data_IF_098664797094
#
_entry.id   IF_098664797094
#
_cell.length_a   1.000
_cell.length_b   1.000
_cell.length_c   1.000
_cell.angle_alpha   90.00
_cell.angle_beta   90.00
_cell.angle_gamma   90.00
#
_symmetry.space_group_name_H-M   'P 1'
#
loop_
_entity.id
_entity.type
_entity.pdbx_description
1 polymer ?
#
# COMPACT_ATOMS: atom_id res chain seq x y z
N UNK A 1 -52.79 -18.85 -29.84
CA UNK A 1 -51.64 -17.45 -30.07
C UNK A 1 -51.68 -16.04 -29.47
N UNK A 2 -53.30 -15.58 -29.80
CA UNK A 2 -53.67 -14.33 -29.72
C UNK A 2 -53.42 -14.14 -27.79
N UNK A 3 -54.28 -14.99 -27.34
CA UNK A 3 -53.33 -15.01 -25.95
C UNK A 3 -52.93 -14.33 -25.18
N UNK A 4 -51.45 -15.35 -25.78
CA UNK A 4 -50.16 -15.32 -25.39
C UNK A 4 -49.64 -13.46 -25.64
N UNK A 5 -50.14 -13.18 -26.99
CA UNK A 5 -49.79 -11.44 -26.91
C UNK A 5 -50.28 -10.49 -26.22
N UNK A 6 -51.10 -11.43 -26.30
CA UNK A 6 -52.38 -10.06 -24.28
C UNK A 6 -51.46 -10.39 -23.00
N UNK A 7 -50.18 -11.19 -23.36
CA UNK A 7 -49.64 -10.93 -21.87
C UNK A 7 -48.39 -10.46 -21.53
N UNK A 8 -48.36 -10.31 -20.76
CA UNK A 8 -47.55 -8.73 -20.37
C UNK A 8 -45.96 -9.15 -20.61
N UNK A 9 -45.71 -10.71 -21.19
CA UNK A 9 -44.33 -11.02 -21.83
C UNK A 9 -44.86 -10.92 -23.68
N UNK A 10 -46.31 -10.88 -23.76
CA UNK A 10 -46.42 -10.79 -25.10
C UNK A 10 -46.58 -9.05 -25.34
N UNK A 11 -47.09 -8.32 -24.63
CA UNK A 11 -47.00 -6.77 -24.83
C UNK A 11 -45.67 -6.53 -25.50
N UNK A 12 -44.53 -6.73 -24.71
CA UNK A 12 -43.00 -6.58 -25.63
C UNK A 12 -42.80 -7.13 -26.70
N UNK A 13 -43.55 -8.27 -27.02
CA UNK A 13 -42.99 -8.83 -28.60
C UNK A 13 -43.92 -8.25 -29.48
N UNK A 14 -45.19 -7.42 -29.06
CA UNK A 14 -46.29 -6.34 -29.78
C UNK A 14 -45.30 -5.52 -29.99
N UNK A 15 -44.95 -4.87 -29.40
CA UNK A 15 -44.29 -3.46 -29.51
C UNK A 15 -42.94 -3.44 -29.86
N UNK A 16 -42.18 -4.23 -29.77
CA UNK A 16 -40.62 -4.49 -30.33
C UNK A 16 -40.47 -5.25 -31.44
N UNK A 17 -41.03 -5.97 -32.11
CA UNK A 17 -40.97 -6.78 -33.02
C UNK A 17 -42.15 -7.19 -34.25
N UNK A 18 -43.60 -6.13 -33.88
CA UNK A 18 -44.74 -6.11 -34.63
C UNK A 18 -44.88 -4.56 -34.69
N UNK A 19 -44.77 -3.95 -34.21
CA UNK A 19 -44.41 -2.62 -34.34
C UNK A 19 -45.92 -1.66 -33.82
N UNK A 20 -46.59 -2.65 -33.05
CA UNK A 20 -47.96 -2.19 -32.54
C UNK A 20 -48.21 -1.65 -30.80
N UNK A 21 -48.15 0.22 -31.15
CA UNK A 21 -48.65 0.52 -29.86
C UNK A 21 -49.36 0.07 -28.94
N UNK A 22 -48.43 0.03 -27.71
CA UNK A 22 -49.56 0.05 -26.76
C UNK A 22 -49.85 1.38 -26.42
N UNK A 23 -51.70 0.45 -25.12
CA UNK A 23 -52.16 1.78 -24.45
C UNK A 23 -51.55 2.10 -23.27
N UNK A 24 -52.03 2.89 -22.51
CA UNK A 24 -51.41 3.47 -21.48
C UNK A 24 -51.75 2.39 -20.36
N UNK A 25 -52.42 1.59 -20.30
CA UNK A 25 -52.76 0.52 -18.99
C UNK A 25 -51.68 -0.73 -19.63
N UNK A 26 -51.80 -0.98 -20.63
CA UNK A 26 -50.92 -2.22 -21.03
C UNK A 26 -49.30 -1.33 -20.74
N UNK A 27 -48.85 -0.01 -21.03
CA UNK A 27 -47.54 0.15 -20.54
C UNK A 27 -47.52 -0.08 -19.09
N UNK A 28 -48.34 0.80 -18.33
CA UNK A 28 -48.50 0.56 -16.89
C UNK A 28 -48.22 -0.65 -16.24
N UNK A 29 -48.78 -1.67 -17.29
CA UNK A 29 -48.84 -3.36 -16.61
C UNK A 29 -47.09 -3.79 -17.49
N UNK A 30 -46.82 -3.40 -18.46
CA UNK A 30 -45.85 -3.66 -18.85
C UNK A 30 -44.05 -3.59 -17.36
N UNK A 31 -44.36 -2.10 -16.98
CA UNK A 31 -43.45 -1.31 -16.41
C UNK A 31 -43.36 -1.67 -15.07
N UNK A 32 -44.69 -2.27 -14.26
CA UNK A 32 -45.03 -3.11 -13.72
C UNK A 32 -44.37 -3.89 -13.09
N UNK A 33 -44.49 -4.80 -14.11
CA UNK A 33 -43.72 -6.00 -14.43
C UNK A 33 -42.27 -6.26 -14.65
N UNK A 34 -41.78 -5.27 -15.70
CA UNK A 34 -40.22 -5.20 -15.95
C UNK A 34 -39.73 -4.13 -15.79
N UNK A 35 -40.06 -3.00 -14.88
CA UNK A 35 -39.43 -1.86 -14.72
C UNK A 35 -38.22 -2.05 -13.50
N UNK A 36 -38.77 -2.97 -12.26
CA UNK A 36 -37.33 -3.22 -11.87
C UNK A 36 -36.43 -3.95 -12.37
N UNK A 37 -36.74 -4.68 -13.02
CA UNK A 37 -35.49 -5.95 -14.28
C UNK A 37 -35.00 -5.04 -14.75
N UNK A 38 -35.43 -4.16 -15.54
CA UNK A 38 -34.71 -2.98 -16.43
C UNK A 38 -33.82 -2.24 -16.02
N UNK A 39 -34.33 -1.65 -14.37
CA UNK A 39 -33.62 -0.98 -13.91
C UNK A 39 -32.73 -1.64 -13.14
N UNK A 40 -32.79 -3.02 -12.71
CA UNK A 40 -31.34 -3.69 -12.24
C UNK A 40 -30.78 -4.37 -13.36
N UNK A 41 -30.64 -4.64 -14.76
CA UNK A 41 -29.91 -4.82 -15.46
C UNK A 41 -29.10 -3.53 -16.15
N UNK A 42 -29.68 -2.45 -15.79
CA UNK A 42 -28.98 -1.55 -16.47
C UNK A 42 -27.92 -0.90 -15.31
N UNK A 43 -28.31 -0.77 -13.83
CA UNK A 43 -27.71 -0.40 -12.78
C UNK A 43 -26.57 -1.54 -12.46
N UNK A 44 -26.66 -2.80 -13.04
CA UNK A 44 -25.44 -3.79 -12.73
C UNK A 44 -24.51 -3.78 -14.33
N UNK A 45 -25.43 -3.39 -15.33
CA UNK A 45 -24.51 -3.01 -16.46
C UNK A 45 -23.46 -2.03 -16.27
N UNK A 46 -24.11 -0.87 -16.01
CA UNK A 46 -23.00 0.32 -15.67
C UNK A 46 -22.06 -0.05 -14.28
N UNK A 47 -22.75 -0.72 -13.07
CA UNK A 47 -22.03 -1.26 -12.74
C UNK A 47 -20.35 -2.38 -12.79
N UNK A 48 -20.41 -3.07 -13.56
CA UNK A 48 -19.46 -3.42 -14.46
C UNK A 48 -18.67 -3.13 -15.20
N UNK A 49 -19.62 -2.41 -16.13
CA UNK A 49 -18.35 -1.26 -17.22
C UNK A 49 -17.69 -0.32 -16.19
N UNK A 50 -17.84 0.59 -15.03
CA UNK A 50 -16.97 1.35 -14.28
C UNK A 50 -16.27 0.15 -13.84
N UNK A 51 -16.51 -0.70 -13.60
CA UNK A 51 -15.10 -1.93 -12.05
C UNK A 51 -14.56 -2.31 -13.73
N UNK A 52 -14.40 -2.16 -15.25
CA UNK A 52 -13.87 -2.71 -15.91
C UNK A 52 -12.80 -1.35 -16.62
N UNK A 53 -13.49 -0.17 -16.26
CA UNK A 53 -13.06 1.28 -16.60
C UNK A 53 -12.14 1.24 -15.61
N UNK A 54 -12.27 1.26 -14.35
CA UNK A 54 -11.10 1.18 -13.27
C UNK A 54 -10.28 0.59 -13.56
N UNK A 55 -10.34 -1.19 -13.77
CA UNK A 55 -9.25 -2.13 -14.02
C UNK A 55 -8.09 -1.30 -14.87
N UNK A 56 -9.20 -1.17 -16.20
CA UNK A 56 -8.25 -0.74 -17.66
C UNK A 56 -7.17 0.56 -16.77
N UNK A 57 -7.97 1.60 -16.41
CA UNK A 57 -7.45 3.07 -16.08
C UNK A 57 -5.87 2.50 -14.75
N UNK A 58 -7.05 1.44 -14.18
CA UNK A 58 -5.38 1.20 -13.37
C UNK A 58 -4.04 0.33 -13.91
N UNK A 59 -4.53 -0.50 -14.69
CA UNK A 59 -3.56 -1.26 -15.74
C UNK A 59 -2.70 -0.14 -16.19
N UNK A 60 -3.65 0.88 -16.67
CA UNK A 60 -2.07 1.70 -17.61
C UNK A 60 -1.21 2.69 -16.93
N UNK A 61 -1.85 3.38 -15.55
CA UNK A 61 -1.29 3.74 -14.26
C UNK A 61 -0.21 3.02 -13.46
N UNK A 62 -0.77 1.56 -13.48
CA UNK A 62 0.29 0.61 -12.97
C UNK A 62 1.76 0.34 -13.86
N UNK A 63 1.79 0.86 -14.96
CA UNK A 63 3.04 0.98 -16.01
C UNK A 63 3.66 2.09 -15.80
N UNK A 64 2.98 3.15 -14.58
CA UNK A 64 4.08 3.96 -14.51
C UNK A 64 5.00 4.18 -13.53
N UNK A 65 6.04 4.66 -13.21
CA UNK A 65 7.26 4.55 -12.16
C UNK A 65 6.42 4.35 -11.01
N UNK A 66 7.11 3.53 -10.03
CA UNK A 66 6.84 3.77 -8.35
C UNK A 66 7.34 4.99 -7.61
N UNK A 67 6.82 5.72 -7.37
CA UNK A 67 7.11 7.14 -6.86
C UNK A 67 7.35 6.96 -5.10
N UNK A 68 6.22 5.92 -4.61
CA UNK A 68 6.14 6.28 -3.28
C UNK A 68 5.34 5.29 -2.78
N UNK A 69 6.23 4.50 -1.48
CA UNK A 69 5.38 3.23 -1.05
C UNK A 69 5.06 4.03 0.23
N UNK A 70 3.70 3.77 1.10
CA UNK A 70 3.62 4.90 2.38
C UNK A 70 2.73 3.84 3.10
N UNK A 71 3.29 3.10 4.13
CA UNK A 71 2.81 2.27 5.56
C UNK A 71 1.83 3.79 6.42
N UNK A 72 0.65 3.49 6.57
CA UNK A 72 -0.35 4.38 7.94
C UNK A 72 -0.17 3.41 8.87
N UNK A 73 0.25 3.49 10.49
CA UNK A 73 -0.37 2.91 11.37
C UNK A 73 -1.43 3.50 12.05
N UNK A 74 -2.56 3.08 12.34
CA UNK A 74 -3.23 3.89 12.75
C UNK A 74 -3.29 3.22 14.27
N UNK A 75 -3.46 4.00 15.30
CA UNK A 75 -3.49 3.71 16.91
C UNK A 75 -5.02 3.72 17.51
N UNK A 76 -4.98 2.89 18.34
CA UNK A 76 -6.35 2.55 18.93
C UNK A 76 -7.37 3.25 19.22
N UNK A 77 -6.66 4.74 19.75
CA UNK A 77 -7.13 5.78 19.94
C UNK A 77 -5.55 7.22 20.07
N UNK A 78 -6.20 8.30 20.28
CA UNK A 78 -5.25 9.72 20.27
C UNK A 78 -4.03 9.05 21.38
N UNK A 79 -2.81 9.32 21.28
CA UNK A 79 -1.67 9.00 22.40
C UNK A 79 -0.91 10.17 22.66
N UNK A 80 -0.66 10.56 23.65
CA UNK A 80 0.10 11.61 24.35
C UNK A 80 1.76 10.77 24.02
N UNK A 81 2.18 12.00 22.59
CA UNK A 81 3.37 11.38 22.77
C UNK A 81 4.62 10.73 23.53
N UNK A 82 4.62 11.02 25.34
CA UNK A 82 5.20 10.38 26.36
C UNK A 82 4.41 8.96 26.48
N UNK A 83 3.35 8.55 26.23
CA UNK A 83 3.01 7.61 26.45
C UNK A 83 3.35 6.29 25.01
N UNK A 84 3.44 7.06 24.24
CA UNK A 84 4.29 6.15 23.21
C UNK A 84 5.33 5.96 23.54
N UNK A 85 6.37 6.83 24.22
CA UNK A 85 7.69 7.22 24.58
C UNK A 85 8.34 6.47 23.52
N UNK A 86 9.89 5.91 23.39
CA UNK A 86 10.71 5.51 22.45
C UNK A 86 9.65 4.83 21.77
N UNK A 87 9.51 4.40 20.10
CA UNK A 87 9.09 3.82 19.36
C UNK A 87 9.76 3.25 17.83
N UNK A 88 9.51 2.26 17.43
CA UNK A 88 10.59 1.30 15.87
C UNK A 88 8.76 1.10 15.18
N UNK A 89 9.13 1.40 13.76
CA UNK A 89 8.01 1.23 13.34
C UNK A 89 9.01 0.88 11.97
N UNK A 90 9.38 -0.39 11.03
CA UNK A 90 9.97 -0.38 9.75
C UNK A 90 8.39 -1.04 8.82
N UNK A 91 9.07 -1.22 7.59
CA UNK A 91 8.29 -2.27 6.54
C UNK A 91 9.40 -2.57 5.83
N UNK A 92 9.20 -4.36 5.86
CA UNK A 92 10.19 -4.72 4.94
C UNK A 92 9.62 -5.16 3.77
N UNK A 93 9.70 -5.44 2.63
CA UNK A 93 9.46 -5.13 1.17
C UNK A 93 10.10 -6.90 0.66
N UNK A 94 9.96 -7.58 0.32
CA UNK A 94 10.11 -8.66 -0.64
C UNK A 94 9.75 -8.30 -2.20
N UNK A 95 10.08 -8.38 -2.72
CA UNK A 95 10.01 -8.53 -4.50
C UNK A 95 9.87 -9.94 -4.41
N UNK A 96 8.89 -10.10 -5.40
CA UNK A 96 8.70 -11.76 -6.21
C UNK A 96 9.84 -12.14 -7.02
N UNK A 97 10.46 -10.83 -7.61
CA UNK A 97 11.71 -10.64 -8.36
C UNK A 97 12.33 -9.97 -8.06
N UNK A 98 13.64 -10.01 -8.60
CA UNK A 98 14.34 -8.85 -8.31
C UNK A 98 14.12 -7.50 -9.46
N UNK A 99 14.02 -6.40 -8.77
CA UNK A 99 13.74 -5.57 -9.59
C UNK A 99 15.16 -4.50 -9.90
N UNK A 100 15.54 -5.21 -11.21
CA UNK A 100 16.85 -4.84 -11.58
C UNK A 100 17.90 -5.80 -10.89
N UNK A 101 18.45 -4.88 -9.98
CA UNK A 101 19.37 -5.66 -8.64
C UNK A 101 19.22 -5.37 -7.54
N UNK A 102 17.63 -5.14 -7.30
CA UNK A 102 17.13 -5.14 -5.85
C UNK A 102 16.28 -5.62 -5.41
N UNK A 103 16.43 -6.78 -4.53
CA UNK A 103 15.15 -7.76 -4.31
C UNK A 103 14.56 -7.28 -2.72
N UNK A 104 14.97 -6.43 -2.28
CA UNK A 104 14.51 -6.31 -0.78
C UNK A 104 14.06 -5.09 -0.24
N UNK A 105 13.31 -3.87 -0.09
CA UNK A 105 13.44 -2.86 0.63
C UNK A 105 13.20 -2.81 2.02
N UNK A 106 13.53 -2.04 2.85
CA UNK A 106 13.44 -1.74 4.00
C UNK A 106 13.26 -0.47 4.66
N UNK A 107 12.50 0.30 5.33
CA UNK A 107 12.03 1.46 4.90
C UNK A 107 11.21 1.56 6.55
N UNK A 108 11.61 3.02 7.48
CA UNK A 108 11.25 3.02 8.96
C UNK A 108 11.34 4.26 9.22
N UNK A 109 10.57 4.42 10.61
CA UNK A 109 11.11 5.49 11.42
C UNK A 109 10.77 5.25 12.89
N UNK A 110 12.07 5.90 13.69
CA UNK A 110 12.16 5.58 15.12
C UNK A 110 12.21 7.01 15.80
N UNK A 111 12.01 7.08 16.77
CA UNK A 111 12.82 8.24 17.67
C UNK A 111 14.20 8.58 17.40
N UNK A 112 14.65 9.45 17.91
CA UNK A 112 16.19 10.12 17.76
C UNK A 112 16.10 10.51 15.67
N UNK A 113 16.17 12.27 16.01
CA UNK A 113 16.17 12.25 14.27
C UNK A 113 17.35 12.52 13.84
N UNK A 114 18.43 12.22 14.46
CA UNK A 114 20.06 11.86 13.32
C UNK A 114 20.40 10.55 13.35
N UNK A 115 19.65 9.57 13.94
CA UNK A 115 19.82 8.05 14.08
C UNK A 115 19.98 7.59 12.23
N UNK A 116 19.65 8.09 11.44
CA UNK A 116 19.74 7.65 10.38
C UNK A 116 20.84 8.46 9.31
N UNK A 117 21.15 9.36 9.75
CA UNK A 117 22.38 10.72 8.84
C UNK A 117 23.80 10.26 9.42
N UNK A 118 24.20 9.10 8.65
CA UNK A 118 25.70 8.81 8.23
C UNK A 118 26.59 9.93 8.17
N UNK A 119 26.06 10.86 7.39
CA UNK A 119 26.86 11.79 6.80
C UNK A 119 27.59 13.01 7.74
N UNK A 120 26.31 13.41 8.65
CA UNK A 120 26.58 14.44 9.64
C UNK A 120 27.32 14.56 10.86
N UNK A 121 28.55 14.44 10.89
CA UNK A 121 28.77 14.29 11.92
C UNK A 121 28.80 15.65 13.15
N UNK A 122 27.94 16.80 12.70
CA UNK A 122 27.40 17.43 13.73
C UNK A 122 26.52 17.53 14.95
N UNK A 123 26.77 16.61 15.37
CA UNK A 123 26.50 15.73 16.44
C UNK A 123 26.36 16.79 18.06
N UNK A 124 26.18 18.06 17.70
CA UNK A 124 25.98 19.39 18.32
C UNK A 124 24.72 19.41 19.21
N UNK A 125 24.00 18.68 18.60
CA UNK A 125 22.34 18.62 19.16
C UNK A 125 21.89 17.41 20.13
N UNK A 126 21.58 16.93 21.61
CA UNK A 126 21.44 16.04 21.95
C UNK A 126 19.88 15.50 21.50
N UNK A 127 20.10 14.28 21.01
CA UNK A 127 18.64 13.70 20.39
C UNK A 127 18.18 12.79 21.38
N UNK A 128 17.47 13.63 22.04
CA UNK A 128 16.44 13.18 23.16
C UNK A 128 15.18 12.02 22.42
N UNK A 129 15.66 10.79 23.17
CA UNK A 129 14.53 9.96 22.85
C UNK A 129 13.31 10.06 22.90
N UNK A 130 12.04 9.00 22.13
CA UNK A 130 10.49 9.75 22.47
C UNK A 130 10.07 10.58 20.99
N UNK A 131 9.12 9.99 20.47
CA UNK A 131 8.14 10.54 19.50
C UNK A 131 8.37 12.01 20.01
N UNK A 132 7.96 12.26 21.11
CA UNK A 132 7.55 13.65 21.27
C UNK A 132 8.77 14.92 21.20
N UNK A 133 9.65 14.03 21.21
CA UNK A 133 11.11 15.06 21.22
C UNK A 133 11.23 14.95 19.39
N UNK A 134 11.53 13.92 18.85
CA UNK A 134 12.30 13.86 17.33
C UNK A 134 11.44 12.58 16.92
N UNK A 135 11.61 12.66 15.33
CA UNK A 135 11.31 11.14 14.56
C UNK A 135 12.41 11.68 13.74
N UNK A 136 13.15 9.95 12.98
CA UNK A 136 14.17 10.00 12.36
C UNK A 136 13.55 8.89 11.68
N UNK A 137 13.64 8.91 9.91
CA UNK A 137 13.29 8.05 9.23
C UNK A 137 14.74 7.30 8.09
N UNK A 138 14.55 6.25 7.72
CA UNK A 138 15.70 5.54 6.79
C UNK A 138 15.09 4.69 6.02
N UNK A 139 15.48 4.75 4.82
CA UNK A 139 15.14 4.09 3.50
C UNK A 139 16.39 3.50 3.08
N UNK A 140 16.52 1.94 2.65
CA UNK A 140 17.04 1.34 2.84
C UNK A 140 16.92 -0.25 1.17
N UNK A 141 17.83 -0.01 -0.04
CA UNK A 141 17.50 -0.90 -0.62
C UNK A 141 18.42 -1.98 -0.42
N UNK A 142 18.67 -3.42 -0.46
CA UNK A 142 19.19 -4.23 -0.95
C UNK A 142 19.49 -4.77 -1.84
N UNK A 143 20.49 -5.19 -2.91
CA UNK A 143 20.61 -5.11 -4.02
C UNK A 143 21.74 -6.54 -4.22
N UNK A 144 21.70 -7.54 -5.28
CA UNK A 144 22.01 -9.13 -5.58
C UNK A 144 23.13 -8.98 -6.84
N UNK A 145 24.29 -8.22 -6.64
CA UNK A 145 25.55 -8.50 -7.53
C UNK A 145 25.58 -9.84 -7.88
N UNK A 146 26.22 -9.70 -8.95
CA UNK A 146 26.88 -11.34 -9.52
C UNK A 146 28.22 -10.94 -9.48
N UNK A 147 29.11 -11.68 -8.50
CA UNK A 147 30.54 -11.32 -8.90
C UNK A 147 31.06 -11.73 -10.10
N UNK A 148 31.44 -10.89 -10.96
CA UNK A 148 32.56 -11.39 -12.25
C UNK A 148 33.56 -11.83 -11.46
N UNK A 149 33.86 -13.03 -11.14
CA UNK A 149 34.95 -14.07 -11.15
C UNK A 149 36.24 -13.23 -11.67
N UNK A 150 36.73 -12.24 -11.58
CA UNK A 150 38.36 -11.99 -12.43
C UNK A 150 39.09 -13.04 -12.39
N UNK A 151 38.53 -14.60 -13.02
CA UNK A 151 39.55 -15.58 -13.18
C UNK A 151 40.63 -15.47 -13.85
N UNK A 152 41.81 -15.39 -12.54
CA UNK A 152 43.28 -15.52 -12.81
C UNK A 152 43.02 -16.94 -11.97
N UNK A 153 43.47 -17.86 -13.14
CA UNK A 153 43.66 -19.07 -12.73
C UNK A 153 42.57 -20.68 -12.11
N UNK A 154 41.82 -21.34 -12.72
CA UNK A 154 42.04 -22.65 -12.95
C UNK A 154 41.31 -23.48 -11.71
N UNK A 155 39.94 -23.51 -11.80
CA UNK A 155 39.35 -24.74 -11.81
C UNK A 155 37.42 -24.83 -12.33
N UNK A 156 37.31 -25.55 -13.03
CA UNK A 156 35.63 -25.03 -13.04
C UNK A 156 34.53 -25.53 -12.14
N UNK A 157 33.30 -25.18 -12.24
CA UNK A 157 32.05 -25.24 -11.73
C UNK A 157 32.01 -24.91 -10.19
N UNK A 158 31.92 -23.47 -10.17
CA UNK A 158 31.39 -22.79 -8.74
C UNK A 158 30.51 -22.17 -9.82
N UNK A 159 28.87 -22.06 -9.48
CA UNK A 159 27.83 -21.17 -9.91
C UNK A 159 28.30 -19.51 -9.00
N UNK A 160 28.34 -18.47 -9.79
CA UNK A 160 29.31 -17.16 -9.44
C UNK A 160 28.35 -16.99 -8.23
N UNK A 161 29.11 -16.58 -7.06
CA UNK A 161 28.61 -16.33 -6.07
C UNK A 161 28.24 -14.78 -5.86
N UNK A 162 26.75 -15.07 -5.44
CA UNK A 162 26.05 -14.00 -5.14
C UNK A 162 26.66 -12.99 -4.58
N UNK A 163 26.68 -11.67 -4.20
CA UNK A 163 26.86 -10.83 -2.65
C UNK A 163 25.71 -9.81 -2.85
N UNK A 164 25.72 -10.01 -1.34
CA UNK A 164 24.40 -9.21 -0.76
C UNK A 164 25.10 -8.40 -0.39
N UNK A 165 24.65 -6.95 -1.20
CA UNK A 165 24.83 -5.59 -0.42
C UNK A 165 23.85 -4.54 -0.05
N UNK A 166 24.19 -3.92 0.85
CA UNK A 166 22.73 -2.57 1.69
C UNK A 166 23.09 -1.32 1.56
N UNK A 167 22.34 -0.65 0.65
CA UNK A 167 22.35 0.89 0.61
C UNK A 167 21.22 1.88 1.20
N UNK A 168 21.71 2.37 1.78
CA UNK A 168 21.02 3.94 2.50
C UNK A 168 20.53 4.47 1.34
N UNK A 169 19.15 5.05 1.04
CA UNK A 169 18.85 5.19 -0.40
C UNK A 169 18.32 6.53 -0.10
N UNK A 170 17.81 7.04 1.24
CA UNK A 170 17.80 8.15 1.51
C UNK A 170 17.28 7.67 3.42
N UNK A 171 17.73 9.35 4.20
CA UNK A 171 17.08 9.25 5.12
C UNK A 171 16.41 10.93 5.45
N UNK A 172 15.32 11.09 6.70
CA UNK A 172 15.07 11.86 6.92
C UNK A 172 14.75 12.28 8.46
N UNK A 173 14.25 13.73 8.63
CA UNK A 173 14.31 13.94 10.32
C UNK A 173 13.20 14.72 10.29
N UNK A 174 12.81 14.76 11.91
CA UNK A 174 11.07 15.27 11.89
C UNK A 174 11.55 15.64 13.28
N UNK A 175 10.41 16.64 13.44
CA UNK A 175 10.28 16.82 14.48
C UNK A 175 8.89 16.40 15.50
N UNK A 176 9.25 16.09 16.87
CA UNK A 176 8.46 15.25 17.60
C UNK A 176 6.85 15.78 17.73
N UNK A 177 5.97 14.68 17.91
CA UNK A 177 4.60 14.83 17.87
C UNK A 177 4.25 14.75 19.79
N UNK A 178 3.18 15.68 20.56
CA UNK A 178 2.65 16.23 21.68
C UNK A 178 1.71 14.32 21.49
N UNK A 179 0.89 14.62 20.12
CA UNK A 179 -0.26 13.83 20.56
C UNK A 179 -0.23 12.86 18.88
N UNK A 180 -0.30 11.50 19.12
CA UNK A 180 -0.16 10.77 18.25
C UNK A 180 -1.28 9.75 17.62
N UNK A 181 -2.10 10.04 16.92
CA UNK A 181 -3.24 9.10 16.17
C UNK A 181 -2.74 8.15 15.43
N UNK A 182 -1.74 8.46 14.25
CA UNK A 182 -1.15 7.81 13.53
C UNK A 182 0.46 7.81 13.59
N UNK A 183 1.01 6.96 12.91
CA UNK A 183 2.46 6.75 12.57
C UNK A 183 2.36 6.18 11.34
N UNK A 184 3.44 7.31 10.45
CA UNK A 184 3.25 7.04 9.45
C UNK A 184 4.78 6.72 8.36
N UNK A 185 5.12 5.44 7.93
CA UNK A 185 6.74 5.37 7.33
C UNK A 185 6.57 5.66 5.27
N UNK A 186 7.30 5.84 5.32
CA UNK A 186 7.43 5.55 3.55
C UNK A 186 8.92 5.70 2.87
N UNK A 187 8.59 4.90 1.41
CA UNK A 187 9.94 4.69 0.94
C UNK A 187 9.33 5.27 0.12
N UNK A 188 10.28 6.02 -0.06
CA UNK A 188 10.76 7.42 -1.36
C UNK A 188 12.00 7.56 -1.91
N UNK A 189 12.48 6.96 -3.19
CA UNK A 189 13.43 7.08 -3.89
C UNK A 189 13.26 9.06 -4.23
N UNK A 190 14.98 9.35 -3.39
CA UNK A 190 15.43 10.85 -3.67
C UNK A 190 14.60 11.52 -4.91
N UNK A 191 14.59 13.01 -4.25
CA UNK A 191 13.42 14.36 -5.00
C UNK A 191 14.22 14.94 -6.10
N UNK A 192 15.79 14.35 -6.27
CA UNK A 192 16.41 14.99 -7.07
C UNK A 192 15.17 15.23 -8.24
N UNK A 193 15.87 16.32 -9.32
CA UNK A 193 15.20 16.50 -10.50
C UNK A 193 15.56 15.47 -11.63
N UNK A 194 16.95 15.08 -11.29
CA UNK A 194 17.32 14.29 -12.21
C UNK A 194 17.60 12.79 -11.58
N UNK A 195 16.75 11.27 -12.10
CA UNK A 195 16.72 10.59 -11.70
C UNK A 195 17.72 9.90 -12.15
N UNK A 196 18.16 8.99 -11.16
CA UNK A 196 19.89 7.96 -11.65
C UNK A 196 19.08 6.77 -11.28
N UNK A 197 19.11 5.56 -11.62
CA UNK A 197 18.43 4.49 -11.22
C UNK A 197 17.61 3.48 -12.06
N UNK A 198 17.45 2.43 -11.99
CA UNK A 198 16.34 1.71 -12.17
C UNK A 198 14.36 2.39 -11.78
N UNK A 199 13.70 2.82 -12.66
CA UNK A 199 12.65 2.89 -11.92
C UNK A 199 11.43 1.65 -12.71
N UNK A 200 10.93 0.90 -11.21
CA UNK A 200 9.81 -0.06 -11.85
C UNK A 200 8.60 0.02 -11.86
N UNK A 201 7.61 -0.11 -11.81
CA UNK A 201 6.33 0.38 -12.43
C UNK A 201 6.00 -0.06 -11.45
N UNK A 202 4.98 0.52 -10.63
CA UNK A 202 3.90 -0.06 -9.53
C UNK A 202 3.41 -1.22 -9.90
N UNK A 203 3.08 -1.98 -11.17
CA UNK A 203 2.92 -3.27 -11.72
C UNK A 203 4.43 -4.44 -10.74
N UNK A 204 5.25 -3.85 -10.65
CA UNK A 204 6.57 -4.95 -10.67
C UNK A 204 6.34 -5.04 -9.01
N UNK A 205 5.75 -4.41 -8.08
CA UNK A 205 5.44 -4.73 -6.65
C UNK A 205 4.36 -6.16 -6.79
N UNK A 206 4.02 -6.20 -7.28
CA UNK A 206 2.47 -7.27 -7.50
C UNK A 206 3.07 -8.34 -7.02
N UNK A 207 2.44 -9.09 -6.13
CA UNK A 207 2.73 -10.45 -4.80
C UNK A 207 4.12 -10.62 -4.43
N UNK A 208 4.47 -8.68 -3.74
CA UNK A 208 5.49 -8.82 -2.85
C UNK A 208 5.01 -9.54 -1.07
N UNK A 209 5.84 -9.94 -1.00
CA UNK A 209 5.53 -9.74 0.42
C UNK A 209 5.73 -8.46 1.21
N UNK A 210 5.26 -8.43 2.14
CA UNK A 210 5.06 -7.10 2.84
C UNK A 210 4.94 -7.64 4.58
N UNK A 211 6.25 -7.66 5.31
CA UNK A 211 6.39 -7.96 7.06
C UNK A 211 6.45 -6.29 7.86
N UNK A 212 5.27 -6.17 8.46
CA UNK A 212 5.73 -5.32 9.28
C UNK A 212 6.43 -5.37 10.93
N UNK A 213 7.43 -4.23 10.59
CA UNK A 213 8.31 -4.88 12.13
C UNK A 213 8.36 -3.50 13.01
N UNK A 214 7.54 -3.98 14.23
CA UNK A 214 7.44 -3.10 15.44
C UNK A 214 8.49 -3.42 16.61
N UNK A 215 8.28 -2.37 17.62
CA UNK A 215 8.42 -2.87 18.77
C UNK A 215 7.40 -3.34 19.47
N UNK A 216 7.44 -4.47 20.67
CA UNK A 216 6.22 -4.58 21.37
C UNK A 216 4.92 -3.61 21.58
N UNK A 217 5.93 -2.91 22.70
CA UNK A 217 5.17 -1.82 23.29
C UNK A 217 4.16 -1.01 22.33
N UNK A 218 4.40 -0.39 21.09
CA UNK A 218 3.71 0.05 20.07
C UNK A 218 2.90 -0.68 19.31
N UNK A 219 2.88 -1.90 18.85
CA UNK A 219 2.72 -3.06 18.65
C UNK A 219 0.78 -2.87 19.14
N UNK A 220 0.96 -3.24 20.64
CA UNK A 220 0.19 -3.19 21.63
C UNK A 220 -0.54 -2.03 21.32
N UNK A 221 -0.97 -0.91 20.47
CA UNK A 221 -1.34 0.35 20.90
C UNK A 221 -1.80 0.30 19.03
N UNK A 222 -1.39 -0.78 18.28
CA UNK A 222 -2.13 -0.88 17.20
C UNK A 222 -3.54 -1.14 16.84
N UNK A 223 -4.22 -0.52 15.88
CA UNK A 223 -5.89 -1.03 15.69
C UNK A 223 -5.60 -1.13 14.52
N UNK A 224 -5.05 -0.63 13.01
CA UNK A 224 -5.19 -0.94 11.85
C UNK A 224 -4.03 -0.15 11.49
N UNK A 225 -3.40 -0.97 9.74
CA UNK A 225 -2.42 -0.28 9.09
C UNK A 225 -3.19 -0.48 7.30
N UNK A 226 -2.64 0.44 6.50
CA UNK A 226 -2.67 0.31 5.31
C UNK A 226 -1.59 0.80 4.50
N UNK A 227 -1.26 0.00 3.12
CA UNK A 227 -0.43 0.39 2.50
C UNK A 227 -0.71 1.14 0.93
N UNK A 228 -0.39 2.23 1.12
CA UNK A 228 -0.26 3.00 -0.44
C UNK A 228 0.85 3.14 -1.31
N UNK A 229 0.39 3.33 -2.78
CA UNK A 229 1.35 3.11 -3.59
C UNK A 229 0.79 4.73 -4.41
N UNK A 230 1.88 5.50 -4.73
CA UNK A 230 1.12 6.61 -5.36
C UNK A 230 0.34 7.13 -4.96
N UNK A 231 -1.16 7.12 -5.65
CA UNK A 231 -2.52 7.24 -5.75
C UNK A 231 -3.18 6.32 -5.41
N UNK A 232 -2.85 4.78 -5.29
CA UNK A 232 -3.55 4.26 -4.68
C UNK A 232 -3.45 3.19 -3.39
N UNK A 233 -4.45 2.87 -2.32
CA UNK A 233 -4.58 2.05 -1.55
C UNK A 233 -4.26 0.81 -2.03
N UNK A 234 -3.34 -0.06 -1.40
CA UNK A 234 -2.91 -1.40 -2.03
C UNK A 234 -3.57 -2.41 -1.26
N UNK A 235 -3.36 -2.03 0.44
CA UNK A 235 -3.78 -3.08 1.34
C UNK A 235 -4.78 -2.49 2.19
N UNK A 236 -5.45 -2.52 3.10
CA UNK A 236 -5.96 -2.19 4.64
C UNK A 236 -6.08 -3.55 5.35
N UNK A 237 -5.54 -3.43 6.37
CA UNK A 237 -5.60 -4.09 7.74
C UNK A 237 -5.79 -4.01 8.46
N UNK A 238 -7.47 -4.79 9.14
CA UNK A 238 -8.04 -4.26 10.29
C UNK A 238 -7.26 -5.12 11.58
N UNK A 239 -8.07 -4.30 13.03
CA UNK A 239 -7.31 -5.24 13.94
C UNK A 239 -7.70 -6.71 13.55
N UNK A 240 -8.57 -7.05 13.41
CA UNK A 240 -8.88 -8.66 13.56
C UNK A 240 -8.57 -9.37 12.50
N UNK A 241 -7.40 -8.70 11.36
CA UNK A 241 -7.06 -9.58 10.25
C UNK A 241 -5.11 -9.64 10.85
N UNK A 242 -4.92 -9.33 11.56
CA UNK A 242 -3.58 -9.57 12.28
C UNK A 242 -2.88 -9.95 13.40
N UNK A 243 -1.94 -10.44 13.97
CA UNK A 243 -1.46 -10.60 14.94
C UNK A 243 -0.55 -10.40 15.35
N UNK A 244 -0.42 -10.31 16.42
CA UNK A 244 1.37 -9.98 16.87
C UNK A 244 2.29 -11.06 16.90
N UNK A 245 3.15 -11.33 16.34
CA UNK A 245 3.96 -12.58 16.29
C UNK A 245 5.29 -12.00 16.98
N UNK A 246 5.48 -12.52 18.19
CA UNK A 246 6.55 -12.24 19.93
C UNK A 246 7.75 -13.25 19.34
N UNK A 247 7.38 -14.44 18.93
CA UNK A 247 8.85 -15.18 18.50
C UNK A 247 9.90 -14.35 18.02
N UNK A 248 11.10 -14.21 19.19
CA UNK A 248 12.50 -14.08 19.12
C UNK A 248 12.97 -13.80 17.91
N UNK A 249 13.62 -12.98 17.02
CA UNK A 249 14.22 -13.16 15.58
C UNK A 249 15.22 -12.25 16.02
N UNK A 250 16.34 -12.28 15.05
CA UNK A 250 17.40 -11.27 14.64
C UNK A 250 16.86 -10.23 13.57
N UNK A 251 16.49 -8.77 13.87
CA UNK A 251 16.17 -7.94 12.56
C UNK A 251 17.51 -7.54 11.85
N UNK A 252 17.20 -8.17 10.63
CA UNK A 252 18.48 -7.38 9.78
C UNK A 252 18.28 -6.13 9.17
N UNK A 253 17.16 -4.90 9.88
CA UNK A 253 17.56 -4.17 9.88
C UNK A 253 19.25 -3.74 10.07
N UNK A 254 19.76 -2.53 9.19
CA UNK A 254 20.77 -2.00 9.22
C UNK A 254 21.01 -0.60 9.93
N UNK A 255 20.47 -0.91 10.57
CA UNK A 255 20.41 -0.20 12.14
C UNK A 255 20.41 -0.64 13.36
N UNK A 256 21.58 0.15 13.81
CA UNK A 256 21.79 -0.11 15.36
C UNK A 256 20.80 0.74 16.56
N UNK A 257 20.55 0.04 17.60
CA UNK A 257 19.89 0.52 18.71
C UNK A 257 20.26 0.13 19.79
N UNK A 258 20.32 0.89 20.98
CA UNK A 258 20.89 0.95 22.26
C UNK A 258 20.52 -0.60 23.37
N UNK A 259 21.34 -1.38 23.56
CA UNK A 259 20.23 -2.55 24.64
C UNK A 259 19.59 -1.87 25.23
N UNK A 260 19.45 -0.77 25.96
CA UNK A 260 18.27 -0.21 26.72
C UNK A 260 16.69 0.09 26.10
N UNK A 261 16.84 0.53 24.39
CA UNK A 261 16.04 0.54 23.51
C UNK A 261 15.35 -0.76 23.23
N UNK A 262 16.17 -2.08 23.13
CA UNK A 262 16.29 -3.53 23.05
C UNK A 262 15.23 -3.97 24.05
N UNK A 263 15.44 -3.25 24.98
CA UNK A 263 14.26 -4.15 25.97
C UNK A 263 13.13 -4.07 26.10
N UNK A 264 12.16 -3.43 24.73
CA UNK A 264 11.25 -3.31 24.36
C UNK A 264 10.99 -4.58 23.39
N UNK A 265 10.62 -5.36 22.81
CA UNK A 265 11.61 -6.55 21.66
C UNK A 265 11.17 -6.17 20.13
N UNK A 266 11.40 -6.26 19.52
CA UNK A 266 10.81 -6.47 18.24
C UNK A 266 9.88 -7.25 18.07
N UNK A 267 8.72 -7.36 17.41
CA UNK A 267 7.55 -8.09 17.20
C UNK A 267 7.43 -7.79 15.64
N UNK A 268 6.71 -8.79 14.76
CA UNK A 268 6.45 -8.87 13.77
C UNK A 268 4.86 -8.76 13.82
N UNK A 269 4.19 -8.27 13.09
CA UNK A 269 2.69 -8.24 12.50
C UNK A 269 2.38 -9.06 11.21
N UNK A 270 1.91 -10.02 11.60
CA UNK A 270 1.48 -11.08 10.45
C UNK A 270 -0.12 -11.30 10.46
N UNK A 271 -0.75 -12.30 8.91
CA UNK A 271 -2.32 -11.97 8.98
C UNK A 271 -2.46 -12.99 9.80
N UNK A 272 -3.72 -12.65 10.45
CA UNK A 272 -4.23 -13.96 11.15
C UNK A 272 -5.37 -15.30 10.71
N UNK A 273 -4.41 -14.92 9.08
CA UNK A 273 -4.24 -16.26 8.40
C UNK A 273 -3.31 -17.28 8.20
N UNK A 274 -3.38 -18.37 7.95
CA UNK A 274 -2.00 -19.63 7.85
C UNK A 274 -1.25 -18.79 6.94
N UNK A 275 -1.26 -17.63 6.13
CA UNK A 275 -0.52 -17.00 5.71
C UNK A 275 1.04 -16.23 6.88
N UNK A 276 1.94 -16.74 6.35
CA UNK A 276 3.33 -16.00 7.04
C UNK A 276 3.80 -14.78 6.86
N UNK A 277 3.04 -14.24 6.16
CA UNK A 277 3.41 -12.37 5.69
C UNK A 277 2.04 -11.85 4.96
N UNK A 278 1.85 -11.02 4.57
CA UNK A 278 1.02 -10.02 4.02
C UNK A 278 1.46 -10.10 2.42
N UNK A 279 0.50 -9.91 1.35
CA UNK A 279 1.10 -10.04 0.06
C UNK A 279 0.47 -8.72 -0.77
N UNK A 280 0.98 -8.12 -2.12
CA UNK A 280 0.15 -7.22 -2.71
C UNK A 280 -0.16 -7.83 -3.81
N UNK A 281 -1.71 -7.65 -3.94
CA UNK A 281 -2.06 -8.76 -5.69
C UNK A 281 -3.13 -7.75 -6.43
N UNK A 282 -2.33 -6.73 -7.24
CA UNK A 282 -2.65 -5.99 -8.06
C UNK A 282 -3.06 -7.10 -9.23
N UNK A 283 -2.81 -8.00 -9.85
CA UNK A 283 -2.82 -8.94 -10.82
C UNK A 283 -4.38 -9.77 -10.54
N UNK A 284 -5.15 -10.19 -9.34
CA UNK A 284 -6.05 -10.21 -9.11
C UNK A 284 -7.02 -9.38 -9.05
N UNK A 285 -6.31 -8.14 -7.89
CA UNK A 285 -7.65 -7.19 -7.79
C UNK A 285 -7.21 -5.89 -8.33
N UNK A 286 -8.03 -4.80 -8.26
CA UNK A 286 -8.02 -3.17 -8.80
C UNK A 286 -7.83 -2.85 -7.14
N UNK A 287 -6.54 -1.79 -7.29
CA UNK A 287 -6.51 -1.29 -6.24
C UNK A 287 -7.27 0.36 -5.77
N UNK A 288 -8.08 0.75 -4.62
CA UNK A 288 -8.93 1.80 -4.39
C UNK A 288 -7.91 2.92 -4.89
N UNK A 289 -8.24 3.93 -5.75
CA UNK A 289 -7.60 5.36 -5.72
C UNK A 289 -8.20 5.94 -4.79
N UNK A 290 -7.36 6.96 -4.35
CA UNK A 290 -7.62 7.79 -3.37
C UNK A 290 -8.26 9.35 -3.62
N UNK A 291 -7.71 9.68 -5.10
CA UNK A 291 -8.08 11.12 -5.73
C UNK A 291 -8.72 10.46 -6.92
N UNK A 292 -10.07 11.15 -7.19
CA UNK A 292 -10.20 10.59 -8.41
C UNK A 292 -9.93 12.29 -9.11
N UNK A 293 -9.67 12.63 -10.12
CA UNK A 293 -9.85 14.02 -10.81
C UNK A 293 -11.10 14.90 -10.53
N UNK A 294 -12.13 14.16 -10.53
CA UNK A 294 -13.31 14.52 -10.10
C UNK A 294 -13.70 14.99 -8.76
N UNK A 295 -13.18 14.53 -7.77
CA UNK A 295 -13.30 14.59 -6.81
C UNK A 295 -12.42 16.61 -6.23
N UNK A 296 -11.12 16.83 -7.15
CA UNK A 296 -10.20 17.75 -6.90
C UNK A 296 -10.82 19.00 -7.51
N UNK A 297 -12.04 18.78 -8.99
CA UNK A 297 -12.46 19.89 -9.24
C UNK A 297 -13.84 20.40 -8.37
N UNK A 298 -14.59 19.39 -7.78
CA UNK A 298 -15.45 19.59 -6.92
C UNK A 298 -15.21 19.97 -5.03
N UNK A 299 -14.29 19.86 -5.07
CA UNK A 299 -13.31 20.48 -3.71
C UNK A 299 -13.30 22.00 -4.40
N UNK A 300 -12.00 21.87 -5.56
CA UNK A 300 -12.00 23.68 -5.46
C UNK A 300 -13.23 24.39 -6.05
N UNK A 301 -14.09 23.92 -6.30
CA UNK A 301 -15.68 24.62 -6.85
C UNK A 301 -16.36 24.76 -5.60
N UNK A 302 -16.15 23.72 -4.47
CA UNK A 302 -16.88 24.11 -3.50
C UNK A 302 -15.61 24.95 -2.43
N UNK A 303 -14.15 25.37 -2.57
CA UNK A 303 -14.05 26.33 -2.08
C UNK A 303 -14.28 27.55 -2.52
N UNK A 304 -14.52 27.40 -3.69
CA UNK A 304 -14.70 28.62 -4.40
C UNK A 304 -16.08 29.57 -4.52
N UNK A 305 -16.95 28.60 -3.63
CA UNK A 305 -18.33 28.81 -4.07
C UNK A 305 -19.28 28.54 -3.24
N UNK A 306 -18.80 29.34 -2.05
CA UNK A 306 -20.42 30.45 -1.63
C UNK A 306 -19.51 31.07 -0.01
#
# INVERSE_FOLDING_TARGET
MRISLDSTKGLAIRFQYLDIALSDAEQAAFFHEWGDTIQSVISTGISSLDRKLDRMIFLQESSFPLQTISVLYKLKREYAGSEIGHFRTFMDIFFKVPLGDVYKVDFGSSDKAHRFDHQNDRRSVPDLPGIENSVGAGVWEHYITEQEDDAADGDAETAPAREKSVRQVSSSNGVGRKTVSHIAIQYQKEHSMLHFGPRFPLSDIDESMLMPLLNASLADKLDSFSVYANEYELLRVGHSEFIIDRTSFDSSLPVDFTPEELNDPWVRIRPATIASNFSIELSQYTPRRLFSASAVGSALAKENGT
#
